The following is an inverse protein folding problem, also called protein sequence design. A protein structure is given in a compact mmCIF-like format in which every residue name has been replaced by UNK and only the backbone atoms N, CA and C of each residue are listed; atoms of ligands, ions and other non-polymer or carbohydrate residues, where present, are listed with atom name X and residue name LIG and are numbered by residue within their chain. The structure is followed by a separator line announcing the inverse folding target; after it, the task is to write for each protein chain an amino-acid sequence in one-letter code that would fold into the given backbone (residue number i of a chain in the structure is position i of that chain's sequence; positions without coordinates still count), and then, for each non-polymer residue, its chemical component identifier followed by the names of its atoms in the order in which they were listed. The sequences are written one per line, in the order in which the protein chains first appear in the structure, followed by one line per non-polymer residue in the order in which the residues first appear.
data_IF_259673497109
#
_entry.id   IF_259673497109
#
_cell.length_a   1.000
_cell.length_b   1.000
_cell.length_c   1.000
_cell.angle_alpha   90.00
_cell.angle_beta   90.00
_cell.angle_gamma   90.00
#
_symmetry.space_group_name_H-M   'P 1'
#
loop_
_entity.id
_entity.type
_entity.pdbx_description
1 polymer ?
#
# COMPACT_ATOMS: atom_id res chain seq x y z
N UNK A 1 5.14 49.93 24.38
CA UNK A 1 5.31 50.12 22.38
C UNK A 1 5.72 48.63 22.04
N UNK A 2 5.77 47.68 22.24
CA UNK A 2 5.25 46.66 21.17
C UNK A 2 5.12 46.60 19.99
N UNK A 3 6.67 46.32 20.20
CA UNK A 3 7.29 45.81 18.38
C UNK A 3 7.95 44.97 18.60
N UNK A 4 8.16 43.77 19.22
CA UNK A 4 9.34 42.88 19.22
C UNK A 4 8.35 41.57 18.69
N UNK A 5 7.19 41.20 19.31
CA UNK A 5 6.20 40.12 18.82
C UNK A 5 5.98 40.10 17.27
N UNK A 6 6.09 41.20 16.47
CA UNK A 6 6.03 41.04 14.95
C UNK A 6 6.46 40.57 14.37
N UNK A 7 8.05 40.51 14.87
CA UNK A 7 9.25 40.26 13.88
C UNK A 7 9.06 38.43 14.08
N UNK A 8 8.92 37.98 15.41
CA UNK A 8 9.28 36.87 15.72
C UNK A 8 7.92 35.46 15.07
N UNK A 9 6.48 36.27 14.77
CA UNK A 9 5.79 35.79 14.16
C UNK A 9 6.05 36.27 11.96
N UNK A 10 6.75 37.15 11.95
CA UNK A 10 6.98 37.25 10.47
C UNK A 10 8.14 36.23 10.29
N UNK A 11 8.72 35.55 11.04
CA UNK A 11 10.29 34.98 10.71
C UNK A 11 9.90 33.67 10.98
N UNK A 12 8.83 33.14 12.13
CA UNK A 12 8.87 31.89 11.62
C UNK A 12 7.89 31.22 10.47
N UNK A 13 6.95 31.77 10.43
CA UNK A 13 6.13 32.11 8.63
C UNK A 13 6.63 31.71 7.95
N UNK A 14 8.00 32.68 7.16
CA UNK A 14 8.91 32.27 6.55
C UNK A 14 9.22 31.23 6.26
N UNK A 15 9.73 30.93 7.62
CA UNK A 15 10.93 28.78 8.13
C UNK A 15 9.82 28.23 7.62
N UNK A 16 8.85 28.41 8.30
CA UNK A 16 7.56 27.57 7.94
C UNK A 16 7.56 27.06 6.55
N UNK A 17 7.17 28.45 5.31
CA UNK A 17 6.90 28.20 4.15
C UNK A 17 7.97 28.02 3.81
N UNK A 18 9.23 28.03 3.50
CA UNK A 18 10.68 28.19 3.31
C UNK A 18 10.98 26.21 3.45
N UNK A 19 10.80 25.71 5.12
CA UNK A 19 10.72 24.40 4.66
C UNK A 19 9.94 23.70 4.36
N UNK A 20 8.58 24.00 4.44
CA UNK A 20 7.81 23.35 3.48
C UNK A 20 7.58 23.09 1.98
N UNK A 21 8.12 24.16 1.14
CA UNK A 21 8.75 24.38 -0.26
C UNK A 21 10.40 23.45 -0.14
N UNK A 22 11.15 23.24 0.52
CA UNK A 22 11.79 22.47 0.81
C UNK A 22 11.75 21.18 1.22
N UNK A 23 10.66 20.53 2.22
CA UNK A 23 10.40 19.08 1.79
C UNK A 23 9.84 19.06 0.93
N UNK A 24 8.60 19.45 0.05
CA UNK A 24 8.53 19.23 -1.57
C UNK A 24 9.20 18.89 -1.97
N UNK A 25 10.41 19.80 -2.41
CA UNK A 25 11.45 19.55 -3.32
C UNK A 25 12.37 18.26 -3.08
N UNK A 26 12.61 18.08 -1.38
CA UNK A 26 13.41 17.08 -1.00
C UNK A 26 12.71 15.25 -1.39
N UNK A 27 11.10 15.67 -1.28
CA UNK A 27 10.36 14.50 -1.73
C UNK A 27 10.53 14.21 -3.41
N UNK A 28 10.64 15.25 -4.06
CA UNK A 28 11.10 14.86 -5.73
C UNK A 28 12.15 14.23 -5.83
N UNK A 29 13.53 14.56 -5.80
CA UNK A 29 14.82 14.15 -5.87
C UNK A 29 14.63 12.92 -5.28
N UNK A 30 14.85 11.63 -6.42
CA UNK A 30 15.40 10.93 -5.92
C UNK A 30 16.22 10.15 -5.42
N UNK A 31 16.35 10.76 -3.80
CA UNK A 31 17.40 10.51 -2.98
C UNK A 31 16.52 9.80 -1.55
N UNK A 32 17.18 8.47 -0.91
CA UNK A 32 16.59 7.57 0.29
C UNK A 32 16.43 8.74 1.31
N UNK A 33 15.90 10.29 1.13
CA UNK A 33 15.98 11.31 2.40
C UNK A 33 14.99 11.04 3.65
N UNK A 34 15.57 10.97 4.76
CA UNK A 34 14.12 10.58 5.68
C UNK A 34 13.40 12.24 5.70
N UNK A 35 11.88 11.65 5.27
CA UNK A 35 11.13 13.11 5.44
C UNK A 35 10.73 13.33 7.09
N UNK A 36 11.45 12.61 7.92
CA UNK A 36 10.72 12.82 9.44
C UNK A 36 11.25 13.84 10.38
N UNK A 37 12.55 14.02 10.16
CA UNK A 37 13.51 15.63 10.59
C UNK A 37 12.71 17.08 9.92
N UNK A 38 12.73 17.25 8.89
CA UNK A 38 11.93 18.15 8.12
C UNK A 38 10.24 18.54 8.25
N UNK A 39 9.44 17.41 8.47
CA UNK A 39 7.92 17.10 9.22
C UNK A 39 8.80 17.79 10.44
N UNK A 40 9.31 17.56 11.27
CA UNK A 40 9.30 17.70 12.85
C UNK A 40 9.53 19.26 12.90
N UNK A 41 10.72 19.67 12.27
CA UNK A 41 10.77 21.45 12.38
C UNK A 41 9.58 22.15 11.77
N UNK A 42 9.01 21.85 10.56
CA UNK A 42 8.18 22.77 9.89
C UNK A 42 6.96 22.77 11.20
N UNK A 43 6.88 20.93 11.97
CA UNK A 43 5.72 21.06 12.40
C UNK A 43 5.50 21.67 14.11
N UNK A 44 6.97 22.01 14.38
CA UNK A 44 7.11 22.54 15.19
C UNK A 44 6.66 24.30 15.28
N UNK A 45 7.08 24.81 13.95
CA UNK A 45 7.07 26.21 13.63
C UNK A 45 5.58 26.53 13.38
N UNK A 46 4.51 26.00 13.32
CA UNK A 46 2.95 26.18 12.87
C UNK A 46 2.51 26.39 14.36
N UNK A 47 3.03 26.19 15.38
CA UNK A 47 2.33 26.37 17.18
C UNK A 47 3.32 27.90 17.34
N UNK A 48 2.36 29.21 17.29
CA UNK A 48 3.29 29.76 17.88
C UNK A 48 3.31 30.04 19.14
N UNK A 49 3.37 29.41 20.17
CA UNK A 49 3.85 29.33 21.96
C UNK A 49 4.17 28.00 22.21
N UNK A 50 5.27 28.46 23.50
CA UNK A 50 5.79 27.53 24.43
C UNK A 50 6.28 25.84 23.64
N UNK A 51 6.66 25.76 24.73
CA UNK A 51 7.71 24.01 23.57
C UNK A 51 6.99 22.88 23.71
N UNK A 52 5.55 22.73 25.11
CA UNK A 52 4.89 21.54 24.68
C UNK A 52 3.86 21.90 22.98
N UNK A 53 3.33 22.90 22.87
CA UNK A 53 2.58 22.87 21.70
C UNK A 53 3.38 23.03 20.43
N UNK A 54 4.71 23.15 20.38
CA UNK A 54 5.23 23.35 19.88
C UNK A 54 5.50 21.39 19.54
N UNK A 55 5.75 20.78 20.47
CA UNK A 55 5.67 19.38 20.29
C UNK A 55 4.52 19.00 19.63
N UNK A 56 3.54 19.35 20.03
CA UNK A 56 1.89 18.55 19.77
C UNK A 56 1.90 19.37 17.97
N UNK A 57 1.98 20.47 17.87
CA UNK A 57 2.43 20.89 16.48
C UNK A 57 2.77 19.63 15.41
N UNK A 58 4.36 19.49 15.92
CA UNK A 58 5.28 18.52 15.02
C UNK A 58 4.49 17.37 15.07
N UNK A 59 3.88 16.77 16.26
CA UNK A 59 3.26 15.42 16.20
C UNK A 59 2.13 15.81 15.19
N UNK A 60 0.99 16.52 15.71
CA UNK A 60 -0.04 16.16 14.33
C UNK A 60 0.55 16.20 12.76
N UNK A 61 1.49 17.33 12.63
CA UNK A 61 2.34 16.84 11.02
C UNK A 61 2.40 15.54 10.74
N UNK A 62 3.41 15.26 11.42
CA UNK A 62 4.10 13.58 11.79
C UNK A 62 2.87 12.37 11.46
N UNK A 63 2.21 12.70 12.46
CA UNK A 63 0.63 11.69 12.44
C UNK A 63 0.30 11.99 11.06
N UNK A 64 -0.02 12.97 10.43
CA UNK A 64 -1.02 12.95 8.96
C UNK A 64 -0.44 12.70 7.99
N UNK A 65 0.96 12.57 8.25
CA UNK A 65 2.34 12.44 6.90
C UNK A 65 2.32 10.70 6.66
N UNK A 66 2.74 10.47 8.31
CA UNK A 66 3.23 8.87 8.24
C UNK A 66 2.60 8.01 8.83
N UNK A 67 1.39 8.45 9.06
CA UNK A 67 0.38 7.52 9.42
C UNK A 67 0.17 5.95 10.98
N UNK A 68 1.18 6.16 11.20
CA UNK A 68 1.77 5.32 12.40
C UNK A 68 2.31 5.95 13.53
N UNK A 69 1.16 5.83 14.50
CA UNK A 69 1.11 6.08 15.44
C UNK A 69 1.86 6.22 17.05
N UNK A 70 2.01 4.67 16.62
CA UNK A 70 2.50 3.81 17.65
C UNK A 70 3.85 4.12 18.04
N UNK A 71 4.76 3.98 16.85
CA UNK A 71 6.33 4.35 16.52
C UNK A 71 6.87 6.26 16.61
N UNK A 72 5.79 7.40 16.32
CA UNK A 72 5.74 8.49 16.38
C UNK A 72 5.67 8.98 17.27
N UNK A 73 4.89 8.67 18.31
CA UNK A 73 4.71 8.59 19.89
C UNK A 73 5.75 8.16 20.79
N UNK A 74 6.20 6.70 20.49
CA UNK A 74 7.75 6.53 21.29
C UNK A 74 9.20 7.74 20.83
N UNK A 75 8.91 7.90 19.81
CA UNK A 75 9.89 8.70 19.60
C UNK A 75 10.01 10.17 20.16
N UNK A 76 8.75 10.75 20.15
CA UNK A 76 8.79 11.90 20.75
C UNK A 76 8.45 11.79 21.94
N UNK A 77 8.55 11.03 22.83
CA UNK A 77 8.20 10.80 24.02
C UNK A 77 9.86 10.37 23.99
N UNK A 78 10.73 9.92 23.54
CA UNK A 78 12.13 10.22 23.90
C UNK A 78 12.57 11.15 23.79
N UNK A 79 12.55 11.78 22.33
CA UNK A 79 13.12 13.51 22.54
C UNK A 79 12.29 14.03 23.39
N UNK A 80 11.21 13.95 24.18
CA UNK A 80 11.26 14.89 25.45
C UNK A 80 11.22 14.37 26.49
N UNK A 81 11.68 12.94 26.57
CA UNK A 81 12.20 12.77 28.27
C UNK A 81 10.85 12.81 28.94
N UNK A 82 9.68 12.86 28.47
CA UNK A 82 8.19 13.05 29.41
C UNK A 82 7.49 11.85 28.91
N UNK A 83 7.23 11.15 30.15
CA UNK A 83 5.85 10.40 30.21
C UNK A 83 4.90 10.53 30.35
N UNK A 84 4.74 11.89 30.88
CA UNK A 84 3.34 12.19 31.07
C UNK A 84 2.96 12.69 29.96
N UNK A 85 3.12 13.19 29.03
CA UNK A 85 2.83 13.84 27.66
C UNK A 85 2.19 12.82 26.22
N UNK A 86 2.76 11.32 26.90
CA UNK A 86 2.59 10.63 25.83
C UNK A 86 0.98 10.07 25.69
N UNK A 87 -0.13 10.13 26.62
CA UNK A 87 -1.34 10.29 26.62
C UNK A 87 -1.97 11.49 25.63
N UNK A 88 -1.14 12.53 25.82
CA UNK A 88 -1.61 13.97 25.03
C UNK A 88 -1.54 13.46 23.45
N UNK A 89 0.03 13.47 23.26
CA UNK A 89 1.15 12.94 21.83
C UNK A 89 -0.44 11.88 21.26
N UNK A 90 -0.56 11.19 21.80
CA UNK A 90 -1.02 9.81 21.01
C UNK A 90 -2.84 9.91 20.85
N UNK A 91 -3.73 10.98 21.94
CA UNK A 91 -5.01 11.88 21.35
C UNK A 91 -4.73 12.57 19.84
N UNK A 92 -3.68 13.24 19.64
CA UNK A 92 -3.26 14.32 18.91
C UNK A 92 -2.94 13.30 17.46
N UNK A 93 -1.85 12.25 17.39
CA UNK A 93 -1.74 11.56 16.19
C UNK A 93 -3.10 10.54 16.03
N UNK A 94 -4.15 10.56 16.96
CA UNK A 94 -5.22 9.60 16.63
C UNK A 94 -6.14 10.42 16.05
N UNK A 95 -6.11 11.80 16.33
CA UNK A 95 -7.17 12.99 15.69
C UNK A 95 -6.67 12.95 14.70
N UNK A 96 -4.95 13.50 13.97
CA UNK A 96 -4.35 13.75 13.05
C UNK A 96 -4.34 12.40 11.92
N UNK A 97 -4.18 11.43 12.24
CA UNK A 97 -4.39 10.45 11.51
C UNK A 97 -5.85 10.37 10.84
N UNK A 98 -6.85 10.21 11.78
CA UNK A 98 -8.26 9.96 11.60
C UNK A 98 -8.23 10.97 10.33
N UNK A 99 -8.37 12.39 10.77
CA UNK A 99 -8.26 13.22 9.22
C UNK A 99 -7.56 13.30 8.37
N UNK A 100 -6.61 12.70 8.46
CA UNK A 100 -5.53 12.12 7.06
C UNK A 100 -6.46 10.97 6.34
N UNK A 101 -6.75 9.81 7.26
CA UNK A 101 -7.41 8.91 6.33
C UNK A 101 -8.72 9.24 5.60
N UNK A 102 -9.32 10.34 5.86
CA UNK A 102 -10.42 10.76 4.99
C UNK A 102 -9.95 11.51 3.76
N UNK A 103 -8.74 12.36 3.84
CA UNK A 103 -8.51 12.40 2.55
C UNK A 103 -7.93 12.08 1.39
N UNK A 104 -6.09 11.40 2.27
CA UNK A 104 -5.57 10.85 0.87
C UNK A 104 -5.30 9.32 1.43
N UNK A 105 -4.50 8.81 0.49
CA UNK A 105 -3.34 7.36 0.98
C UNK A 105 -2.21 8.37 2.15
N UNK A 106 -1.47 7.12 2.51
CA UNK A 106 -0.08 7.53 2.95
C UNK A 106 1.12 8.11 2.49
N UNK A 107 1.89 9.26 2.49
CA UNK A 107 2.97 9.44 1.82
C UNK A 107 3.61 8.35 1.06
N UNK A 108 3.94 7.50 2.15
CA UNK A 108 4.60 6.62 1.54
C UNK A 108 4.34 5.91 0.30
N UNK A 109 2.91 5.23 0.21
CA UNK A 109 2.25 4.63 -0.69
C UNK A 109 2.29 5.36 -1.89
N UNK A 110 1.95 6.82 -1.96
CA UNK A 110 2.32 7.78 -2.82
C UNK A 110 3.66 7.77 -3.58
N UNK A 111 4.57 7.83 -2.63
CA UNK A 111 6.35 7.69 -3.33
C UNK A 111 6.22 6.23 -4.03
N UNK A 112 6.04 5.18 -3.50
CA UNK A 112 5.67 3.73 -3.83
C UNK A 112 4.92 3.77 -5.14
N UNK A 113 3.76 4.22 -5.36
CA UNK A 113 3.09 4.51 -6.56
C UNK A 113 3.98 5.20 -7.61
N UNK A 114 4.65 6.43 -7.14
CA UNK A 114 5.07 7.08 -8.31
C UNK A 114 7.06 6.53 -8.53
N UNK A 115 7.05 5.66 -7.81
CA UNK A 115 7.99 4.63 -7.96
C UNK A 115 8.28 3.38 -9.18
N UNK A 116 6.81 3.36 -9.12
CA UNK A 116 6.82 1.96 -9.26
C UNK A 116 6.96 0.53 -9.13
N UNK A 117 7.18 0.75 -7.93
CA UNK A 117 8.06 -0.46 -7.37
C UNK A 117 6.60 -1.58 -6.94
N UNK A 118 6.83 -2.87 -7.44
CA UNK A 118 5.38 -3.49 -7.06
C UNK A 118 5.36 -4.42 -5.62
N UNK A 119 4.35 -3.33 -4.77
CA UNK A 119 3.63 -4.00 -3.58
C UNK A 119 2.84 -4.25 -3.53
N UNK A 120 2.29 -5.67 -2.57
CA UNK A 120 1.38 -5.98 -2.15
C UNK A 120 0.40 -4.99 -1.18
N UNK A 121 -0.85 -4.63 -2.09
CA UNK A 121 -1.68 -3.66 -1.42
C UNK A 121 -2.58 -4.55 -0.42
N UNK A 122 -2.84 -3.67 0.73
CA UNK A 122 -3.10 -4.34 2.08
C UNK A 122 -4.38 -5.06 1.61
N UNK A 123 -4.86 -4.68 1.00
CA UNK A 123 -6.67 -5.16 0.09
C UNK A 123 -6.75 -6.00 -0.69
N UNK A 124 -5.71 -6.59 -1.05
CA UNK A 124 -5.11 -7.94 -2.26
C UNK A 124 -6.31 -9.24 -1.76
N UNK A 125 -7.26 -9.17 -1.28
CA UNK A 125 -8.17 -10.37 -1.55
C UNK A 125 -7.78 -11.54 -2.19
N UNK A 126 -7.37 -12.42 -1.92
CA UNK A 126 -6.72 -13.82 -2.84
C UNK A 126 -7.53 -13.69 -4.23
N UNK A 127 -7.23 -14.17 -5.12
CA UNK A 127 -7.94 -14.26 -6.07
C UNK A 127 -8.37 -15.07 -6.16
N UNK A 128 -9.57 -15.26 -5.64
CA UNK A 128 -10.88 -16.43 -5.55
C UNK A 128 -11.20 -16.85 -6.60
N UNK A 129 -11.89 -17.77 -7.41
CA UNK A 129 -12.45 -18.16 -8.31
C UNK A 129 -14.01 -18.92 -8.05
N UNK A 130 -14.80 -18.75 -7.99
CA UNK A 130 -16.02 -18.79 -7.88
C UNK A 130 -16.27 -20.31 -8.62
N UNK A 131 -16.61 -21.13 -7.92
CA UNK A 131 -17.16 -22.12 -8.51
C UNK A 131 -18.18 -22.62 -10.04
N UNK A 132 -18.79 -21.92 -10.43
CA UNK A 132 -19.55 -21.40 -11.45
C UNK A 132 -18.60 -20.94 -12.50
N UNK A 133 -17.55 -20.81 -12.53
CA UNK A 133 -16.69 -20.69 -13.32
C UNK A 133 -16.03 -21.08 -14.38
N UNK A 134 -16.31 -21.45 -15.65
CA UNK A 134 -15.93 -22.58 -16.22
C UNK A 134 -13.94 -22.70 -16.18
N UNK A 135 -13.58 -23.80 -15.80
CA UNK A 135 -12.37 -24.14 -16.03
C UNK A 135 -11.43 -23.87 -17.10
N UNK A 136 -11.59 -23.29 -18.16
CA UNK A 136 -10.85 -22.69 -19.62
C UNK A 136 -10.81 -20.63 -18.35
N UNK A 137 -11.73 -20.30 -18.32
CA UNK A 137 -11.53 -18.89 -17.57
C UNK A 137 -10.90 -18.91 -16.65
N UNK A 138 -10.60 -19.87 -15.55
CA UNK A 138 -9.44 -20.19 -14.24
C UNK A 138 -8.66 -20.84 -15.25
N UNK A 139 -8.24 -21.12 -15.74
CA UNK A 139 -6.88 -21.66 -16.37
C UNK A 139 -5.99 -20.12 -17.19
N UNK A 140 -7.08 -19.59 -17.90
CA UNK A 140 -6.48 -17.90 -18.59
C UNK A 140 -6.33 -17.30 -17.14
N UNK A 141 -6.69 -17.12 -16.04
CA UNK A 141 -6.59 -16.51 -14.75
C UNK A 141 -5.03 -16.98 -14.20
N UNK A 142 -5.48 -18.18 -14.06
CA UNK A 142 -4.12 -18.74 -13.43
C UNK A 142 -2.79 -18.42 -14.30
N UNK A 143 -2.86 -18.46 -15.19
CA UNK A 143 -1.52 -18.36 -16.36
C UNK A 143 -1.09 -16.65 -16.70
N UNK A 144 -2.38 -15.93 -16.84
CA UNK A 144 -2.08 -14.38 -16.43
C UNK A 144 -1.56 -14.07 -15.41
N UNK A 145 -1.96 -14.07 -14.25
CA UNK A 145 -1.79 -13.46 -13.05
C UNK A 145 -0.43 -14.12 -12.28
N UNK A 146 0.18 -15.45 -12.92
CA UNK A 146 1.11 -16.55 -12.63
C UNK A 146 1.12 -16.72 -11.44
N UNK A 147 -0.08 -17.22 -10.71
CA UNK A 147 -0.27 -17.43 -9.68
C UNK A 147 0.06 -18.99 -9.25
N UNK A 148 0.47 -19.41 -8.25
CA UNK A 148 1.25 -20.98 -7.55
C UNK A 148 -0.25 -21.37 -7.53
N UNK A 149 -0.87 -21.24 -6.88
CA UNK A 149 -1.94 -21.42 -6.39
C UNK A 149 -3.81 -20.50 -6.15
N UNK A 150 -4.32 -21.38 -6.92
CA UNK A 150 -5.78 -20.50 -7.12
C UNK A 150 -6.97 -21.37 -6.05
N UNK A 151 -7.84 -20.41 -5.18
CA UNK A 151 -8.60 -20.80 -4.42
C UNK A 151 -10.03 -20.51 -4.94
N UNK A 152 -10.68 -21.78 -4.98
CA UNK A 152 -11.93 -21.70 -5.59
C UNK A 152 -13.39 -21.87 -3.91
N UNK A 153 -13.67 -21.12 -4.43
CA UNK A 153 -14.81 -20.62 -3.65
C UNK A 153 -15.97 -21.07 -3.31
N UNK A 154 -17.43 -21.91 -3.38
CA UNK A 154 -18.43 -21.36 -3.67
C UNK A 154 -19.05 -20.36 -2.90
N UNK A 155 -20.47 -19.83 -3.22
CA UNK A 155 -20.75 -18.10 -2.81
C UNK A 155 -21.16 -18.65 -1.33
N UNK A 156 -21.48 -19.53 -1.01
CA UNK A 156 -22.32 -19.71 0.57
C UNK A 156 -21.39 -20.93 1.75
N UNK A 157 -20.46 -21.12 1.35
CA UNK A 157 -19.45 -22.01 2.57
C UNK A 157 -18.30 -22.34 2.37
N UNK A 158 -17.59 -22.77 3.34
CA UNK A 158 -16.18 -22.41 3.53
C UNK A 158 -15.33 -22.88 1.93
N UNK A 159 -13.91 -22.59 1.52
CA UNK A 159 -13.05 -22.66 0.84
C UNK A 159 -13.12 -24.26 0.60
N UNK A 160 -13.89 -24.76 -1.08
CA UNK A 160 -13.75 -26.02 -1.43
C UNK A 160 -12.38 -26.68 -1.78
N UNK A 161 -11.66 -25.83 -2.38
CA UNK A 161 -10.49 -26.88 -3.18
C UNK A 161 -9.51 -25.53 -3.40
N UNK A 162 -7.99 -26.03 -3.54
CA UNK A 162 -6.51 -25.07 -3.54
C UNK A 162 -6.22 -25.61 -5.01
N UNK A 163 -6.56 -25.38 -6.17
CA UNK A 163 -6.17 -25.51 -7.27
C UNK A 163 -4.54 -25.85 -7.84
N UNK A 164 -3.97 -26.15 -7.96
CA UNK A 164 -2.28 -25.97 -8.35
C UNK A 164 -2.10 -26.75 -9.94
N UNK A 165 -0.94 -26.04 -10.18
CA UNK A 165 -0.75 -26.65 -11.47
C UNK A 165 -0.96 -28.07 -11.67
N UNK A 166 -0.73 -29.40 -10.70
CA UNK A 166 -0.84 -30.85 -10.65
C UNK A 166 -2.39 -31.02 -11.19
N UNK A 167 -3.19 -30.17 -10.85
CA UNK A 167 -5.04 -30.58 -11.16
C UNK A 167 -5.10 -30.37 -12.55
N UNK A 168 -4.39 -29.14 -12.96
CA UNK A 168 -4.52 -29.25 -14.63
C UNK A 168 -3.91 -30.57 -15.66
N UNK A 169 -3.14 -30.76 -14.91
CA UNK A 169 -2.88 -32.40 -15.81
C UNK A 169 -3.85 -33.40 -16.28
N UNK A 170 -3.71 -33.37 -17.43
CA UNK A 170 -4.78 -33.89 -18.39
C UNK A 170 -5.18 -35.73 -17.69
N UNK A 171 -4.04 -36.00 -17.09
CA UNK A 171 -4.24 -37.37 -16.27
C UNK A 171 -4.95 -37.48 -15.06
N UNK A 172 -5.28 -36.28 -14.40
CA UNK A 172 -5.87 -35.68 -13.02
C UNK A 172 -7.54 -35.56 -13.64
N UNK A 173 -7.30 -34.76 -14.61
CA UNK A 173 -8.83 -34.61 -15.08
C UNK A 173 -9.38 -35.41 -15.37
N UNK A 174 -8.99 -36.69 -16.08
CA UNK A 174 -9.67 -37.82 -16.96
C UNK A 174 -9.84 -38.93 -15.62
N UNK A 175 -9.18 -38.57 -14.63
CA UNK A 175 -9.60 -39.60 -13.41
C UNK A 175 -10.89 -38.92 -12.66
N UNK A 176 -10.86 -37.74 -12.32
CA UNK A 176 -12.22 -37.12 -11.55
C UNK A 176 -13.56 -37.16 -12.39
N UNK A 177 -13.41 -37.15 -13.88
CA UNK A 177 -15.01 -37.40 -14.47
C UNK A 177 -14.54 -38.69 -15.43
N UNK A 178 -15.10 -39.83 -15.13
CA UNK A 178 -15.51 -40.89 -15.59
C UNK A 178 -15.95 -41.03 -16.63
N UNK A 179 -16.93 -40.03 -17.04
CA UNK A 179 -18.08 -39.85 -17.99
C UNK A 179 -17.93 -38.89 -18.67
N UNK A 180 -17.85 -39.76 -20.59
CA UNK A 180 -17.13 -38.69 -21.46
C UNK A 180 -18.12 -37.75 -22.28
N UNK A 181 -17.73 -36.65 -22.10
CA UNK A 181 -17.90 -35.69 -23.38
C UNK A 181 -17.59 -35.99 -24.46
N UNK A 182 -18.13 -37.04 -25.27
CA UNK A 182 -17.92 -37.34 -26.56
C UNK A 182 -19.07 -36.06 -27.22
N UNK A 183 -18.82 -34.78 -27.27
CA UNK A 183 -19.04 -33.92 -28.32
C UNK A 183 -18.10 -33.14 -28.14
N UNK A 184 -17.90 -32.39 -29.65
CA UNK A 184 -17.02 -31.26 -30.31
C UNK A 184 -15.16 -30.99 -30.03
N UNK A 185 -14.42 -32.14 -29.21
CA UNK A 185 -13.39 -32.34 -29.80
C UNK A 185 -12.65 -32.66 -31.05
N UNK A 186 -12.92 -32.52 -31.98
CA UNK A 186 -12.84 -32.49 -33.72
C UNK A 186 -12.32 -31.24 -33.84
N UNK A 187 -12.03 -30.09 -33.48
CA UNK A 187 -11.53 -29.23 -33.69
C UNK A 187 -10.19 -28.12 -33.02
N UNK A 188 -9.62 -29.02 -32.18
CA UNK A 188 -8.40 -28.52 -31.49
C UNK A 188 -7.35 -29.86 -31.50
N UNK A 189 -7.30 -30.17 -32.42
CA UNK A 189 -6.51 -31.14 -33.68
C UNK A 189 -6.08 -30.38 -34.59
N UNK A 190 -6.06 -28.95 -34.85
CA UNK A 190 -5.42 -27.94 -35.74
C UNK A 190 -4.08 -26.97 -34.94
N UNK A 191 -4.02 -27.50 -33.78
CA UNK A 191 -2.98 -26.62 -33.38
C UNK A 191 -1.79 -27.23 -32.66
N UNK A 192 -1.52 -28.26 -33.13
CA UNK A 192 -0.51 -29.06 -32.63
C UNK A 192 0.31 -29.03 -33.91
N UNK A 193 0.60 -29.53 -35.02
CA UNK A 193 0.87 -29.36 -36.28
C UNK A 193 1.37 -27.86 -37.05
N UNK A 194 0.45 -26.78 -36.14
CA UNK A 194 1.35 -25.01 -36.40
C UNK A 194 2.41 -24.96 -35.65
N UNK A 195 2.48 -25.49 -34.32
CA UNK A 195 3.94 -25.36 -33.59
C UNK A 195 4.83 -26.38 -34.05
N UNK A 196 5.04 -27.55 -34.41
CA UNK A 196 5.95 -27.63 -34.94
C UNK A 196 6.34 -27.12 -36.45
N UNK A 197 5.38 -26.89 -37.42
CA UNK A 197 6.07 -25.67 -38.33
C UNK A 197 6.68 -24.68 -38.34
N UNK A 198 6.53 -24.16 -36.95
CA UNK A 198 7.02 -22.81 -36.55
C UNK A 198 8.48 -23.06 -36.24
N UNK A 199 8.30 -24.35 -35.56
CA UNK A 199 9.93 -24.74 -34.60
C UNK A 199 10.99 -25.51 -35.80
N UNK A 200 10.58 -25.74 -36.91
CA UNK A 200 11.16 -26.54 -37.83
C UNK A 200 11.96 -26.04 -39.38
N UNK A 201 11.52 -24.68 -39.23
CA UNK A 201 11.94 -23.78 -40.13
C UNK A 201 12.40 -22.65 -40.39
N UNK A 202 12.76 -21.68 -40.66
CA UNK A 202 13.03 -19.93 -41.10
C UNK A 202 11.91 -19.45 -41.17
#
# INVERSE_FOLDING_TARGET
MHTDNEFELSSMLVFFIIGLFLSIFSCGIVAPAGLFVPIIVTGASIVWANGLYAVLGAASLLGGSMRTTVSLCVIMLELTNNLLLLPLIMMVLVVSKSVANVFNANVYDLIMKAKGLPYLETNASPYTVVETMSLAKALILFREVGLRHLLVIPGRSPVVAILTRHDFTPEHILGMHPFPVKSRWKRLRFSQTFLEKILSGI
#
